data_IF_511112646641
#
_entry.id   IF_511112646641
#
_cell.length_a   1.000
_cell.length_b   1.000
_cell.length_c   1.000
_cell.angle_alpha   90.00
_cell.angle_beta   90.00
_cell.angle_gamma   90.00
#
_symmetry.space_group_name_H-M   'P 1'
#
loop_
_entity.id
_entity.type
_entity.pdbx_description
1 polymer ?
#
# COMPACT_ATOMS: atom_id res chain seq x y z
N UNK A 1 -9.55 -0.76 17.98
CA UNK A 1 -8.57 0.34 18.12
C UNK A 1 -9.78 1.18 19.36
N UNK A 2 -9.08 0.96 20.75
CA UNK A 2 -9.70 2.55 21.76
C UNK A 2 -8.78 3.73 21.27
N UNK A 3 -9.53 4.47 22.11
CA UNK A 3 -9.01 6.43 22.45
C UNK A 3 -7.17 5.91 22.12
N UNK A 4 -6.45 5.21 23.60
CA UNK A 4 -5.37 5.34 24.13
C UNK A 4 -4.62 4.72 22.63
N UNK A 5 -5.31 3.94 22.14
CA UNK A 5 -4.05 3.01 21.26
C UNK A 5 -4.27 4.26 19.84
N UNK A 6 -5.60 4.75 19.37
CA UNK A 6 -5.39 5.56 18.81
C UNK A 6 -4.25 7.12 18.73
N UNK A 7 -4.41 7.42 20.19
CA UNK A 7 -3.02 8.40 20.36
C UNK A 7 -2.00 8.16 20.30
N UNK A 8 -1.67 6.93 20.96
CA UNK A 8 -0.20 6.11 20.44
C UNK A 8 0.18 5.89 18.91
N UNK A 9 -0.34 5.99 18.12
CA UNK A 9 -0.74 5.73 16.72
C UNK A 9 -0.12 7.35 16.14
N UNK A 10 -1.69 7.97 16.54
CA UNK A 10 -1.14 9.36 16.33
C UNK A 10 0.22 10.24 16.25
N UNK A 11 0.46 9.92 17.35
CA UNK A 11 2.02 10.30 18.15
C UNK A 11 2.99 9.54 17.79
N UNK A 12 3.21 8.29 17.47
CA UNK A 12 4.23 7.61 17.45
C UNK A 12 4.62 7.25 16.16
N UNK A 13 3.31 6.46 15.39
CA UNK A 13 3.23 6.37 13.87
C UNK A 13 2.55 7.12 12.73
N UNK A 14 2.45 8.29 12.88
CA UNK A 14 2.14 8.86 12.05
C UNK A 14 3.21 9.77 10.58
N UNK A 15 3.63 8.72 9.97
CA UNK A 15 4.38 8.42 8.82
C UNK A 15 4.13 9.25 7.28
N UNK A 16 2.92 8.75 6.98
CA UNK A 16 2.99 8.79 5.65
C UNK A 16 1.43 10.08 5.68
N UNK A 17 1.38 10.53 4.23
CA UNK A 17 -0.04 10.94 3.13
C UNK A 17 -0.04 10.54 2.08
N UNK A 18 -0.64 11.25 1.50
CA UNK A 18 -1.17 10.70 0.12
C UNK A 18 -1.19 12.38 -0.82
N UNK A 19 -0.48 12.16 -1.79
CA UNK A 19 -0.60 13.38 -2.14
C UNK A 19 -0.51 13.47 -4.01
N UNK A 20 -0.85 14.35 -4.53
CA UNK A 20 -0.18 14.02 -5.88
C UNK A 20 1.23 13.70 -6.54
N UNK A 21 1.19 12.98 -6.85
CA UNK A 21 2.35 12.24 -7.59
C UNK A 21 3.07 12.55 -8.64
N UNK A 22 4.17 13.06 -9.07
CA UNK A 22 5.06 13.89 -10.12
C UNK A 22 4.65 11.90 -11.21
N UNK A 23 4.99 10.63 -10.64
CA UNK A 23 5.40 9.68 -11.09
C UNK A 23 3.97 9.49 -11.89
N UNK A 24 3.03 9.26 -11.14
CA UNK A 24 1.02 8.41 -11.75
C UNK A 24 0.67 9.12 -10.75
N UNK A 25 -0.42 9.48 -10.53
CA UNK A 25 -1.79 10.13 -9.87
C UNK A 25 -1.39 10.44 -8.52
N UNK A 26 -1.50 9.80 -7.52
CA UNK A 26 -1.77 9.84 -6.18
C UNK A 26 -0.48 8.74 -5.57
N UNK A 27 0.65 9.43 -5.17
CA UNK A 27 1.51 8.37 -4.42
C UNK A 27 1.28 8.80 -2.51
N UNK A 28 2.42 8.39 -2.23
CA UNK A 28 2.44 8.08 -0.50
C UNK A 28 3.72 9.03 -0.69
N UNK A 29 3.44 9.96 0.59
CA UNK A 29 4.14 10.60 0.87
C UNK A 29 5.00 10.42 2.61
N UNK A 30 6.16 11.05 2.84
CA UNK A 30 6.67 11.18 4.07
C UNK A 30 6.15 12.31 4.76
N UNK A 31 5.47 12.33 5.98
CA UNK A 31 5.57 13.26 7.02
C UNK A 31 6.08 13.50 7.82
N UNK A 32 7.07 12.77 8.05
CA UNK A 32 8.03 13.07 9.16
C UNK A 32 9.50 12.00 8.48
N UNK A 33 10.78 12.29 9.19
CA UNK A 33 11.84 11.64 8.12
C UNK A 33 11.64 9.99 8.46
N UNK A 34 12.05 8.85 7.70
CA UNK A 34 11.67 7.82 8.04
C UNK A 34 13.24 6.80 8.04
N UNK A 35 13.77 6.25 9.05
CA UNK A 35 14.88 5.93 8.90
C UNK A 35 14.69 4.47 8.28
N UNK A 36 15.96 3.96 7.99
CA UNK A 36 16.04 2.65 7.45
C UNK A 36 15.78 1.72 8.43
N UNK A 37 15.17 0.57 8.06
CA UNK A 37 14.67 -0.77 8.65
C UNK A 37 13.08 -0.14 9.52
N UNK A 38 12.80 0.91 9.11
CA UNK A 38 11.29 1.18 9.84
C UNK A 38 10.43 0.45 8.83
N UNK A 39 9.43 -0.14 9.62
CA UNK A 39 8.34 -0.84 9.28
C UNK A 39 7.23 -0.67 10.01
N UNK A 40 6.82 0.51 10.03
CA UNK A 40 5.45 0.92 10.83
C UNK A 40 5.01 1.69 10.21
N UNK A 41 5.14 2.42 9.01
CA UNK A 41 4.76 3.26 7.89
C UNK A 41 3.17 2.99 7.74
N UNK A 42 2.75 2.05 7.60
CA UNK A 42 1.22 1.68 6.95
C UNK A 42 0.58 1.03 8.31
N UNK A 43 -0.49 0.47 8.59
CA UNK A 43 -1.56 0.08 9.60
C UNK A 43 -0.96 -0.99 9.21
N UNK A 44 -0.82 -1.71 10.18
CA UNK A 44 -0.85 -3.20 10.41
C UNK A 44 -2.16 -4.04 9.77
N UNK A 45 -1.69 -5.11 9.03
CA UNK A 45 -2.91 -5.60 8.47
C UNK A 45 -3.92 -6.43 10.04
N UNK A 46 -5.02 -5.97 10.14
CA UNK A 46 -5.94 -6.85 10.97
C UNK A 46 -5.56 -8.24 10.46
N UNK A 47 -5.83 -8.82 11.81
CA UNK A 47 -6.34 -10.45 11.76
C UNK A 47 -6.96 -11.29 10.62
N UNK A 48 -8.21 -9.94 10.24
CA UNK A 48 -9.33 -10.16 9.31
C UNK A 48 -9.31 -9.69 8.28
N UNK A 49 -7.65 -9.10 7.57
CA UNK A 49 -7.54 -8.30 6.45
C UNK A 49 -6.72 -9.20 5.31
N UNK A 50 -7.25 -10.35 5.32
CA UNK A 50 -7.41 -11.22 4.50
C UNK A 50 -7.28 -10.66 2.85
N UNK A 51 -6.40 -11.03 1.79
CA UNK A 51 -6.79 -10.97 0.51
C UNK A 51 -7.65 -11.69 -0.02
N UNK A 52 -8.30 -11.09 -0.71
CA UNK A 52 -9.16 -12.16 -1.54
C UNK A 52 -8.71 -12.60 -3.27
N UNK A 53 -8.09 -13.80 -2.90
CA UNK A 53 -8.36 -13.51 -4.80
C UNK A 53 -9.55 -14.00 -6.13
N UNK A 54 -9.42 -13.24 -6.73
CA UNK A 54 -10.62 -13.44 -7.88
C UNK A 54 -9.63 -13.89 -9.17
N UNK A 55 -10.72 -14.88 -9.70
CA UNK A 55 -10.22 -15.12 -11.34
C UNK A 55 -9.98 -13.72 -12.18
N UNK A 56 -9.44 -13.70 -13.65
CA UNK A 56 -9.30 -12.78 -14.33
C UNK A 56 -10.69 -12.72 -14.84
N UNK A 57 -11.57 -14.44 -15.38
CA UNK A 57 -12.77 -14.45 -15.61
C UNK A 57 -13.82 -14.07 -14.64
N UNK A 58 -13.44 -13.56 -13.08
CA UNK A 58 -14.42 -13.37 -11.98
C UNK A 58 -14.87 -11.29 -12.34
N UNK A 59 -13.38 -11.04 -11.97
CA UNK A 59 -13.19 -9.42 -12.78
C UNK A 59 -13.63 -9.00 -13.63
N UNK A 60 -13.13 -10.09 -14.74
CA UNK A 60 -14.27 -9.29 -16.34
C UNK A 60 -15.36 -8.87 -16.35
N UNK A 61 -16.64 -10.73 -15.93
CA UNK A 61 -17.95 -9.93 -15.16
C UNK A 61 -18.55 -9.17 -14.36
N UNK A 62 -17.61 -8.36 -14.30
CA UNK A 62 -17.52 -7.23 -13.15
C UNK A 62 -18.11 -5.65 -14.12
N UNK A 63 -18.95 -4.83 -13.68
CA UNK A 63 -19.24 -3.88 -13.83
C UNK A 63 -17.67 -3.04 -14.33
N UNK A 64 -18.22 -2.18 -15.49
CA UNK A 64 -16.91 -1.72 -15.87
C UNK A 64 -16.26 -0.61 -14.83
N UNK A 65 -16.99 0.16 -14.21
CA UNK A 65 -15.95 1.38 -13.56
C UNK A 65 -15.36 0.44 -11.99
N UNK A 66 -15.80 -0.91 -11.69
CA UNK A 66 -15.08 -1.93 -10.68
C UNK A 66 -13.77 -2.81 -11.31
N UNK A 67 -13.97 -2.72 -12.58
CA UNK A 67 -13.02 -3.43 -13.31
C UNK A 67 -11.88 -2.48 -13.90
N UNK A 68 -12.39 -1.36 -13.74
CA UNK A 68 -11.36 0.05 -13.47
C UNK A 68 -10.10 0.00 -12.03
N UNK A 69 -11.31 -0.04 -10.97
CA UNK A 69 -10.67 -0.20 -9.54
C UNK A 69 -9.45 -1.68 -9.70
N UNK A 70 -10.07 -2.24 -9.70
CA UNK A 70 -9.35 -3.63 -9.80
C UNK A 70 -8.10 -3.40 -10.57
N UNK A 71 -8.32 -3.04 -11.48
CA UNK A 71 -6.90 -3.54 -12.38
C UNK A 71 -5.69 -1.57 -12.65
N UNK A 72 -6.33 -1.07 -11.21
CA UNK A 72 -5.70 0.20 -11.30
C UNK A 72 -4.98 -0.13 -9.85
N UNK A 73 -5.93 -0.47 -8.73
CA UNK A 73 -5.05 -0.67 -7.85
C UNK A 73 -4.72 -2.35 -6.85
N UNK A 74 -4.94 -3.16 -7.86
CA UNK A 74 -4.74 -4.73 -7.03
C UNK A 74 -3.51 -5.09 -7.75
N UNK A 75 -2.80 -6.16 -6.85
CA UNK A 75 -1.82 -6.71 -7.31
C UNK A 75 -2.36 -7.97 -8.45
N UNK A 76 -1.64 -8.60 -9.21
CA UNK A 76 -1.83 -9.28 -10.23
C UNK A 76 -0.92 -10.37 -10.52
N UNK A 77 -1.43 -11.66 -10.68
CA UNK A 77 -0.04 -12.31 -11.28
C UNK A 77 -1.26 -12.48 -13.03
N UNK A 78 -0.74 -14.01 -13.47
CA UNK A 78 -1.40 -14.54 -15.01
C UNK A 78 -3.01 -14.85 -14.82
N UNK A 79 -3.23 -15.42 -14.02
CA UNK A 79 -4.38 -16.01 -13.60
C UNK A 79 -5.51 -15.27 -12.91
N UNK A 80 -4.75 -14.08 -11.63
CA UNK A 80 -5.97 -13.72 -10.20
C UNK A 80 -5.40 -12.31 -10.44
N UNK A 81 -6.13 -11.98 -9.57
CA UNK A 81 -5.96 -10.53 -8.68
C UNK A 81 -5.88 -10.84 -7.33
N UNK A 82 -5.52 -9.50 -6.80
CA UNK A 82 -5.63 -10.08 -5.07
C UNK A 82 -6.24 -8.76 -4.78
N UNK A 83 -7.33 -8.90 -4.29
CA UNK A 83 -8.30 -7.99 -3.82
C UNK A 83 -8.36 -7.79 -1.95
N UNK A 84 -8.25 -6.48 -1.41
CA UNK A 84 -8.53 -6.14 0.00
C UNK A 84 -9.92 -6.91 0.31
N UNK A 85 -10.31 -7.50 1.11
CA UNK A 85 -11.05 -8.37 1.54
C UNK A 85 -12.00 -7.85 2.31
N UNK A 86 -12.00 -6.15 2.48
CA UNK A 86 -13.19 -5.37 2.79
C UNK A 86 -13.39 -4.74 1.26
N UNK A 87 -13.12 -4.70 0.18
CA UNK A 87 -13.16 -3.96 -0.89
C UNK A 87 -12.98 -2.49 -1.00
N UNK A 88 -12.83 -1.55 -1.78
CA UNK A 88 -12.09 -0.40 -1.85
C UNK A 88 -12.66 0.83 -1.21
N UNK A 89 -13.99 0.55 0.32
CA UNK A 89 -14.10 1.75 0.65
C UNK A 89 -13.73 1.42 1.68
N UNK A 90 -12.21 1.07 1.96
CA UNK A 90 -11.35 0.92 3.35
C UNK A 90 -10.34 0.80 3.34
N UNK A 91 -9.52 1.96 1.97
CA UNK A 91 -8.61 1.44 1.18
C UNK A 91 -7.37 1.74 1.88
N UNK A 92 -6.23 0.95 2.52
CA UNK A 92 -5.29 1.11 2.74
C UNK A 92 -4.36 2.16 1.93
N UNK A 93 -3.21 2.96 2.76
CA UNK A 93 -2.72 3.83 1.92
C UNK A 93 -1.61 3.14 0.86
N UNK A 94 -1.02 1.92 1.40
CA UNK A 94 -0.22 0.88 0.83
C UNK A 94 -0.29 0.89 -0.62
N UNK A 95 -2.00 0.77 -1.05
CA UNK A 95 -2.17 0.35 -2.33
C UNK A 95 -1.75 1.45 -3.29
N UNK A 96 -2.04 2.73 -2.84
CA UNK A 96 -1.59 3.97 -3.55
C UNK A 96 0.34 4.13 -3.93
N UNK A 97 0.94 3.03 -3.40
CA UNK A 97 2.61 3.21 -3.45
C UNK A 97 3.33 3.13 -4.81
N UNK A 98 3.61 3.95 -5.61
CA UNK A 98 3.92 3.78 -6.65
C UNK A 98 5.30 3.23 -7.14
N UNK A 99 5.25 2.58 -8.53
CA UNK A 99 6.58 1.83 -8.61
C UNK A 99 7.57 2.75 -8.99
N UNK A 100 9.29 2.00 -8.79
CA UNK A 100 10.18 2.53 -9.06
C UNK A 100 10.87 2.06 -9.04
N UNK A 101 12.16 1.54 -10.18
CA UNK A 101 13.41 1.27 -9.84
C UNK A 101 14.46 1.27 -9.27
N UNK A 102 14.36 2.62 -8.64
CA UNK A 102 15.18 3.02 -7.66
C UNK A 102 14.29 2.96 -6.33
N UNK A 103 13.68 2.04 -5.36
CA UNK A 103 12.82 1.93 -4.56
C UNK A 103 13.52 2.25 -3.33
N UNK A 104 12.72 3.25 -2.21
CA UNK A 104 13.24 3.62 -0.91
C UNK A 104 12.40 2.43 0.16
N UNK A 105 11.33 1.59 -0.58
CA UNK A 105 10.76 0.28 0.49
C UNK A 105 10.79 -0.84 -0.09
N UNK A 106 10.56 -1.90 0.60
CA UNK A 106 10.49 -3.06 -0.07
C UNK A 106 9.08 -3.72 1.04
N UNK A 107 8.55 -4.96 0.13
CA UNK A 107 7.59 -5.23 0.37
C UNK A 107 8.32 -6.69 1.36
N UNK A 108 7.73 -6.71 2.28
CA UNK A 108 8.11 -8.01 3.43
C UNK A 108 6.56 -9.23 3.54
N UNK A 109 7.23 -10.31 3.56
CA UNK A 109 5.84 -11.20 3.43
C UNK A 109 4.56 -11.18 2.55
N UNK A 110 5.11 -10.97 1.23
CA UNK A 110 4.16 -10.76 0.25
C UNK A 110 3.11 -9.31 0.19
N UNK A 111 3.75 -8.19 1.11
CA UNK A 111 2.70 -7.23 1.07
C UNK A 111 2.25 -7.05 2.54
N UNK A 112 2.78 -7.87 2.96
CA UNK A 112 2.09 -7.77 4.65
C UNK A 112 2.56 -6.68 5.72
N UNK A 113 3.52 -6.27 5.42
CA UNK A 113 4.01 -5.06 5.98
C UNK A 113 5.69 -4.41 4.74
N UNK A 114 5.99 -3.04 5.00
CA UNK A 114 6.84 -2.29 4.19
C UNK A 114 7.78 -2.35 5.24
N UNK A 115 8.88 -2.41 4.79
CA UNK A 115 10.48 -1.89 5.22
C UNK A 115 10.97 -0.85 4.48
N UNK A 116 11.96 0.64 5.23
CA UNK A 116 12.21 1.41 4.38
C UNK A 116 13.61 0.72 4.58
N UNK A 117 14.51 0.64 3.05
CA UNK A 117 15.83 0.47 3.03
C UNK A 117 16.50 1.45 2.54
N UNK A 118 16.04 2.53 2.98
CA UNK A 118 17.09 4.26 3.01
C UNK A 118 16.51 5.07 3.80
N UNK A 119 17.20 5.80 4.19
CA UNK A 119 16.47 6.64 5.17
C UNK A 119 15.66 8.02 4.20
N UNK A 120 14.29 8.12 4.40
CA UNK A 120 13.72 8.64 3.46
C UNK A 120 13.48 10.19 4.42
N UNK A 121 13.43 11.30 3.60
CA UNK A 121 13.19 12.40 4.33
C UNK A 121 11.56 12.69 3.87
N UNK A 122 11.68 13.76 4.73
CA UNK A 122 10.19 14.25 4.79
C UNK A 122 9.97 15.14 3.84
N UNK A 123 8.75 14.77 3.25
CA UNK A 123 8.42 15.12 1.35
C UNK A 123 8.54 14.33 0.75
N UNK A 124 9.61 13.22 0.70
CA UNK A 124 9.64 12.45 -0.21
C UNK A 124 8.90 11.28 -0.44
N UNK A 125 8.59 10.73 -1.80
CA UNK A 125 7.41 10.05 -1.97
C UNK A 125 7.92 8.36 -1.82
N UNK A 126 7.41 7.39 -0.93
CA UNK A 126 7.74 6.38 -0.99
C UNK A 126 7.26 5.01 -2.00
N UNK A 127 8.96 4.74 -2.89
CA UNK A 127 8.33 4.14 -3.78
C UNK A 127 8.84 2.71 -3.61
N UNK A 128 8.02 1.55 -4.65
CA UNK A 128 8.64 0.42 -4.41
C UNK A 128 8.71 -0.26 -5.87
N UNK A 129 9.30 -1.28 -5.82
CA UNK A 129 10.05 -1.94 -6.99
C UNK A 129 8.92 -3.16 -7.23
N UNK A 130 7.80 -2.53 -7.91
CA UNK A 130 6.74 -3.83 -8.38
C UNK A 130 7.36 -5.00 -8.86
N UNK A 131 8.28 -5.14 -9.42
CA UNK A 131 8.71 -6.42 -9.98
C UNK A 131 9.82 -7.67 -8.47
N UNK A 132 9.55 -6.83 -7.54
CA UNK A 132 9.89 -7.42 -6.53
C UNK A 132 8.92 -7.66 -5.50
N UNK A 133 8.02 -7.40 -5.46
CA UNK A 133 6.82 -8.27 -5.27
C UNK A 133 6.42 -9.79 -5.13
N UNK A 134 6.85 -10.26 -4.21
CA UNK A 134 6.77 -11.97 -4.73
C UNK A 134 5.82 -12.67 -3.52
#
# INVERSE_FOLDING_TARGET
MNKADLLRELNNHTYVMLQPSPISGIGVFALQNIPVGCSEMFSKPNINDEWITLSKNEVDELPSHAKFLVGNYCLYDDENYFLPAEGFKKIDLSLFINHSITPNIISINDGDYFEAIKNIEIGEELVLDYGQIV
#
